data_IF_413221190675
#
_entry.id   IF_413221190675
#
_cell.length_a   1.000
_cell.length_b   1.000
_cell.length_c   1.000
_cell.angle_alpha   90.00
_cell.angle_beta   90.00
_cell.angle_gamma   90.00
#
_symmetry.space_group_name_H-M   'P 1'
#
loop_
_entity.id
_entity.type
_entity.pdbx_description
1 polymer ?
#
# COMPACT_ATOMS: atom_id res chain seq x y z
N UNK A 1 -24.76 28.86 -8.29
CA UNK A 1 -23.17 28.65 -8.68
C UNK A 1 -23.37 27.64 -9.79
N UNK A 2 -22.57 27.61 -10.91
CA UNK A 2 -22.46 26.47 -12.03
C UNK A 2 -21.72 25.44 -11.76
N UNK A 3 -21.74 24.30 -12.31
CA UNK A 3 -20.84 23.18 -12.27
C UNK A 3 -19.42 23.22 -12.35
N UNK A 4 -19.09 24.09 -13.15
CA UNK A 4 -17.71 24.42 -13.67
C UNK A 4 -17.05 25.34 -12.42
N UNK A 5 -17.85 26.28 -12.39
CA UNK A 5 -17.59 27.13 -11.03
C UNK A 5 -16.86 26.10 -9.85
N UNK A 6 -17.91 25.42 -9.50
CA UNK A 6 -17.53 24.22 -8.31
C UNK A 6 -17.29 23.49 -8.51
N UNK A 7 -16.60 22.74 -9.17
CA UNK A 7 -15.32 21.91 -9.96
C UNK A 7 -14.15 22.81 -9.71
N UNK A 8 -14.50 24.24 -9.76
CA UNK A 8 -13.36 24.64 -9.74
C UNK A 8 -12.35 25.23 -8.28
N UNK A 9 -13.75 25.09 -7.61
CA UNK A 9 -13.45 25.64 -6.24
C UNK A 9 -13.01 24.41 -5.33
N UNK A 10 -13.17 23.25 -6.01
CA UNK A 10 -13.07 21.70 -5.23
C UNK A 10 -11.88 21.59 -5.73
N UNK A 11 -11.46 21.62 -6.80
CA UNK A 11 -9.80 20.88 -7.54
C UNK A 11 -8.79 22.18 -6.09
N UNK A 12 -9.32 22.82 -5.89
CA UNK A 12 -8.00 24.50 -5.19
C UNK A 12 -8.24 24.04 -3.99
N UNK A 13 -9.36 22.88 -3.45
CA UNK A 13 -9.22 22.80 -2.04
C UNK A 13 -8.55 20.66 -2.03
N UNK A 14 -8.65 20.25 -3.36
CA UNK A 14 -7.95 18.98 -3.33
C UNK A 14 -6.38 18.65 -2.97
N UNK A 15 -5.96 17.76 -2.56
CA UNK A 15 -4.87 17.14 -2.88
C UNK A 15 -4.36 16.77 -4.28
N UNK A 16 -2.65 17.20 -4.78
CA UNK A 16 -2.83 17.17 -5.90
C UNK A 16 -2.90 15.86 -6.85
N UNK A 17 -2.29 14.63 -5.48
CA UNK A 17 -2.39 13.22 -6.38
C UNK A 17 -3.76 12.68 -6.32
N UNK A 18 -4.78 13.15 -5.63
CA UNK A 18 -5.87 12.68 -5.90
C UNK A 18 -6.93 13.74 -6.95
N UNK A 19 -6.53 14.74 -6.78
CA UNK A 19 -7.38 15.82 -7.57
C UNK A 19 -8.37 15.14 -8.64
N UNK A 20 -7.52 14.43 -9.99
CA UNK A 20 -8.02 14.80 -11.11
C UNK A 20 -9.12 13.51 -11.16
N UNK A 21 -9.13 11.91 -10.43
CA UNK A 21 -9.88 11.16 -10.19
C UNK A 21 -11.08 11.65 -9.46
N UNK A 22 -10.84 12.88 -8.40
CA UNK A 22 -11.92 13.23 -7.63
C UNK A 22 -12.90 13.95 -8.27
N UNK A 23 -12.25 14.66 -9.05
CA UNK A 23 -12.84 15.60 -10.49
C UNK A 23 -13.91 15.22 -11.20
N UNK A 24 -12.96 14.20 -11.77
CA UNK A 24 -13.46 13.12 -12.91
C UNK A 24 -15.22 12.58 -11.88
N UNK A 25 -14.93 12.22 -10.71
CA UNK A 25 -16.57 11.44 -9.95
C UNK A 25 -17.36 11.90 -9.78
N UNK A 26 -16.68 13.61 -9.19
CA UNK A 26 -17.50 14.79 -8.93
C UNK A 26 -18.55 14.88 -9.99
N UNK A 27 -17.97 15.50 -11.00
CA UNK A 27 -18.48 15.71 -12.50
C UNK A 27 -19.08 14.77 -13.07
N UNK A 28 -18.96 13.78 -13.03
CA UNK A 28 -20.37 13.03 -13.41
C UNK A 28 -21.62 12.85 -12.16
N UNK A 29 -21.57 12.69 -11.45
CA UNK A 29 -22.34 12.68 -10.23
C UNK A 29 -23.19 14.16 -10.23
N UNK A 30 -22.33 15.74 -10.66
CA UNK A 30 -23.21 16.89 -10.91
C UNK A 30 -23.61 16.50 -11.51
N UNK A 31 -23.40 15.93 -13.00
CA UNK A 31 -24.26 16.09 -14.78
C UNK A 31 -25.21 14.72 -14.12
N UNK A 32 -25.00 13.98 -13.30
CA UNK A 32 -26.19 13.05 -13.50
C UNK A 32 -27.43 13.38 -12.61
N UNK A 33 -27.17 14.38 -10.96
CA UNK A 33 -28.19 15.26 -10.89
C UNK A 33 -28.92 16.25 -11.21
N UNK A 34 -28.11 17.26 -12.20
CA UNK A 34 -28.58 18.13 -12.87
C UNK A 34 -29.37 17.18 -14.50
N UNK A 35 -28.90 16.14 -14.50
CA UNK A 35 -30.02 15.51 -15.36
C UNK A 35 -30.97 15.54 -15.01
N UNK A 36 -31.32 14.74 -13.51
CA UNK A 36 -32.76 14.50 -13.13
C UNK A 36 -33.13 15.48 -12.70
N UNK A 37 -32.62 16.73 -12.42
CA UNK A 37 -33.80 17.89 -12.17
C UNK A 37 -33.95 18.48 -13.30
N UNK A 38 -33.75 17.92 -14.49
CA UNK A 38 -33.90 18.33 -15.94
C UNK A 38 -34.65 17.90 -16.68
N UNK A 39 -35.03 16.66 -16.60
CA UNK A 39 -36.27 15.24 -16.36
C UNK A 39 -37.52 15.83 -15.47
N UNK A 40 -36.94 16.39 -14.45
CA UNK A 40 -38.58 16.97 -13.25
C UNK A 40 -38.93 18.31 -13.77
N UNK A 41 -38.22 18.89 -15.07
CA UNK A 41 -38.49 20.24 -15.81
C UNK A 41 -38.38 21.46 -15.09
N UNK A 42 -37.32 21.10 -14.26
CA UNK A 42 -36.02 22.54 -13.93
C UNK A 42 -35.27 22.88 -15.20
N UNK A 43 -35.47 24.63 -15.35
CA UNK A 43 -34.41 25.17 -16.45
C UNK A 43 -32.84 24.54 -16.50
N UNK A 44 -32.22 24.49 -17.43
CA UNK A 44 -30.90 23.75 -17.23
C UNK A 44 -30.06 24.82 -16.23
N UNK A 45 -29.89 26.04 -15.73
CA UNK A 45 -29.25 26.76 -15.28
C UNK A 45 -29.38 26.71 -14.03
N UNK A 46 -31.35 26.11 -13.71
CA UNK A 46 -31.45 26.39 -12.35
C UNK A 46 -30.94 24.73 -11.95
N UNK A 47 -31.29 24.03 -12.67
CA UNK A 47 -31.01 22.33 -12.67
C UNK A 47 -29.21 22.24 -11.84
N UNK A 48 -28.81 22.99 -12.41
CA UNK A 48 -26.92 22.72 -12.12
C UNK A 48 -26.76 22.93 -11.00
N UNK A 49 -27.61 24.18 -10.77
CA UNK A 49 -27.53 25.21 -9.93
C UNK A 49 -28.29 23.99 -8.17
N UNK A 50 -29.19 23.50 -8.67
CA UNK A 50 -29.69 22.43 -7.68
C UNK A 50 -28.84 21.40 -7.43
N UNK A 51 -28.15 20.90 -8.68
CA UNK A 51 -27.55 20.01 -8.52
C UNK A 51 -26.14 20.44 -7.43
N UNK A 52 -25.75 21.34 -7.46
CA UNK A 52 -24.80 21.90 -6.65
C UNK A 52 -24.76 22.17 -5.41
N UNK A 53 -26.19 22.36 -5.48
CA UNK A 53 -26.70 22.85 -3.93
C UNK A 53 -26.82 21.01 -3.16
N UNK A 54 -27.77 20.17 -3.85
CA UNK A 54 -27.74 19.32 -3.28
C UNK A 54 -26.51 18.30 -3.26
N UNK A 55 -24.81 18.30 -3.72
CA UNK A 55 -24.05 18.08 -3.19
C UNK A 55 -23.36 18.72 -1.85
N UNK A 56 -23.81 19.83 -2.00
CA UNK A 56 -23.47 20.55 -0.35
C UNK A 56 -22.07 21.72 -0.82
N UNK A 57 -21.37 22.29 0.56
CA UNK A 57 -20.23 23.09 0.67
C UNK A 57 -19.26 22.30 0.18
N UNK A 58 -18.42 23.17 -0.78
CA UNK A 58 -16.72 22.43 -1.32
C UNK A 58 -16.05 22.08 -0.28
N UNK A 59 -15.84 22.66 0.76
CA UNK A 59 -14.85 22.17 1.91
C UNK A 59 -15.81 20.72 2.71
N UNK A 60 -16.57 20.41 2.97
CA UNK A 60 -17.37 19.19 3.49
C UNK A 60 -17.07 17.77 2.52
N UNK A 61 -17.58 18.28 0.95
CA UNK A 61 -17.45 17.74 -0.17
C UNK A 61 -15.89 17.34 0.08
N UNK A 62 -15.22 17.84 -0.24
CA UNK A 62 -13.26 17.56 -0.32
C UNK A 62 -12.76 16.91 0.66
N UNK A 63 -13.50 17.30 1.94
CA UNK A 63 -12.71 16.60 3.58
C UNK A 63 -13.40 15.07 3.03
N UNK A 64 -14.88 14.84 3.09
CA UNK A 64 -15.25 13.71 2.94
C UNK A 64 -14.48 12.47 1.61
N UNK A 65 -14.29 13.16 0.59
CA UNK A 65 -14.17 12.80 -0.52
C UNK A 65 -12.24 11.98 -0.30
N UNK A 66 -11.91 13.47 0.29
CA UNK A 66 -9.81 12.81 0.85
C UNK A 66 -9.91 11.44 1.65
N UNK A 67 -10.97 11.66 3.03
CA UNK A 67 -11.39 10.66 3.50
C UNK A 67 -11.35 8.95 3.45
N UNK A 68 -12.69 8.94 2.63
CA UNK A 68 -13.35 7.74 1.69
C UNK A 68 -11.91 7.06 0.91
N UNK A 69 -11.54 8.22 0.47
CA UNK A 69 -10.19 7.80 -0.85
C UNK A 69 -8.87 7.06 0.36
N UNK A 70 -8.83 7.76 1.15
CA UNK A 70 -7.55 7.64 2.13
C UNK A 70 -8.07 5.79 2.65
N UNK A 71 -8.95 5.72 3.52
CA UNK A 71 -9.36 4.71 3.72
C UNK A 71 -9.23 3.26 2.58
N UNK A 72 -9.43 3.50 1.29
CA UNK A 72 -9.52 2.83 0.14
C UNK A 72 -8.30 2.89 -0.45
N UNK A 73 -7.32 3.74 -0.15
CA UNK A 73 -5.36 3.75 -0.24
C UNK A 73 -4.86 2.64 0.67
N UNK A 74 -5.18 3.34 1.49
CA UNK A 74 -4.89 2.10 2.62
C UNK A 74 -5.21 0.33 2.91
N UNK A 75 -6.39 0.52 2.54
CA UNK A 75 -6.97 -1.16 2.01
C UNK A 75 -5.88 -1.77 1.22
N UNK A 76 -5.94 -1.20 -0.20
CA UNK A 76 -4.60 -1.49 -1.19
C UNK A 76 -3.28 -1.57 -0.75
N UNK A 77 -2.85 -0.64 -0.05
CA UNK A 77 -1.70 -0.49 0.57
C UNK A 77 -1.13 -2.01 1.47
N UNK A 78 -2.19 -2.10 1.96
CA UNK A 78 -2.29 -3.05 3.12
C UNK A 78 -2.06 -4.43 2.19
N UNK A 79 -3.00 -4.75 1.40
CA UNK A 79 -2.95 -5.96 0.42
C UNK A 79 -1.57 -6.33 -0.64
N UNK A 80 -0.87 -4.90 -1.08
CA UNK A 80 0.03 -5.08 -1.80
C UNK A 80 1.46 -5.83 -0.75
N UNK A 81 1.43 -5.07 0.54
CA UNK A 81 2.75 -5.44 1.41
C UNK A 81 2.28 -7.27 1.68
N UNK A 82 1.20 -7.73 1.92
CA UNK A 82 0.82 -8.71 2.67
C UNK A 82 1.23 -9.58 1.54
N UNK A 83 0.62 -9.17 0.16
CA UNK A 83 1.10 -9.71 -1.32
C UNK A 83 2.48 -9.87 -1.24
N UNK A 84 3.59 -8.86 -1.35
CA UNK A 84 4.80 -8.71 -0.92
C UNK A 84 5.46 -9.41 -0.25
N UNK A 85 5.45 -9.84 1.42
CA UNK A 85 5.37 -10.76 2.43
C UNK A 85 5.32 -11.81 2.01
N UNK A 86 4.53 -12.45 1.53
CA UNK A 86 3.79 -14.05 1.26
C UNK A 86 5.01 -14.17 -0.17
N UNK A 87 5.32 -13.30 -0.92
CA UNK A 87 6.18 -13.71 -2.03
C UNK A 87 7.35 -13.72 -1.81
N UNK A 88 8.19 -12.84 -0.41
CA UNK A 88 9.35 -12.89 0.12
C UNK A 88 9.77 -14.57 0.41
N UNK A 89 8.69 -15.30 0.35
CA UNK A 89 9.22 -16.99 0.29
C UNK A 89 10.12 -17.24 -0.65
N UNK A 90 9.92 -17.01 -1.69
CA UNK A 90 10.64 -17.26 -2.93
C UNK A 90 12.38 -16.79 -2.51
N UNK A 91 13.08 -15.64 -2.59
CA UNK A 91 14.52 -15.41 -2.18
C UNK A 91 14.67 -15.84 -0.93
N UNK A 92 13.90 -16.38 0.47
CA UNK A 92 13.96 -16.82 1.67
C UNK A 92 14.57 -18.01 1.03
N UNK A 93 13.47 -19.07 0.50
CA UNK A 93 13.92 -20.58 0.89
C UNK A 93 13.43 -21.38 -0.70
N UNK A 94 12.71 -20.74 -1.80
CA UNK A 94 12.50 -21.58 -3.30
C UNK A 94 13.74 -21.44 -3.94
N UNK A 95 14.58 -20.43 -4.09
CA UNK A 95 15.58 -20.20 -4.85
C UNK A 95 16.65 -20.79 -4.49
N UNK A 96 17.42 -20.38 -2.60
CA UNK A 96 18.22 -21.06 -2.03
C UNK A 96 18.32 -22.72 -2.56
N UNK A 97 17.00 -23.09 -2.36
CA UNK A 97 16.56 -24.87 -1.97
C UNK A 97 16.77 -25.35 -3.81
N UNK A 98 15.76 -24.41 -4.68
CA UNK A 98 15.64 -25.05 -6.14
C UNK A 98 16.61 -24.99 -7.37
N UNK A 99 17.48 -23.91 -6.84
CA UNK A 99 18.23 -23.25 -7.76
C UNK A 99 19.84 -22.97 -7.58
N UNK A 100 20.17 -23.28 -6.36
CA UNK A 100 21.70 -23.89 -5.94
C UNK A 100 21.67 -25.31 -6.23
N UNK A 101 23.06 -25.85 -6.89
CA UNK A 101 23.45 -27.06 -6.52
C UNK A 101 22.99 -27.19 -5.02
N UNK A 102 22.96 -28.48 -4.43
CA UNK A 102 22.99 -29.04 -3.47
C UNK A 102 24.19 -28.19 -2.62
N UNK A 103 24.29 -27.94 -1.42
CA UNK A 103 25.03 -27.31 -0.85
C UNK A 103 26.21 -28.55 -0.03
N UNK A 104 27.64 -28.67 -0.32
CA UNK A 104 28.31 -28.94 -0.34
C UNK A 104 28.73 -30.33 1.51
N UNK A 105 27.58 -29.16 1.98
CA UNK A 105 27.67 -30.09 3.26
C UNK A 105 27.22 -30.54 3.66
N UNK A 106 27.75 -32.21 4.58
CA UNK A 106 26.53 -32.95 5.08
C UNK A 106 25.79 -32.59 6.15
N UNK A 107 26.24 -31.75 6.72
CA UNK A 107 25.58 -30.64 7.74
C UNK A 107 25.60 -29.19 7.65
N UNK A 108 24.55 -28.65 7.95
CA UNK A 108 24.85 -26.88 7.61
C UNK A 108 25.24 -26.44 8.92
N UNK A 109 25.94 -25.42 8.33
CA UNK A 109 27.04 -24.99 9.39
C UNK A 109 25.95 -23.76 10.08
N UNK A 110 26.57 -23.99 11.61
CA UNK A 110 25.60 -23.96 12.96
C UNK A 110 25.24 -22.00 12.63
N UNK A 111 25.69 -21.04 11.84
CA UNK A 111 26.07 -19.84 11.81
C UNK A 111 24.91 -19.67 11.11
N UNK A 112 25.30 -20.23 9.44
CA UNK A 112 24.30 -19.92 8.32
C UNK A 112 22.49 -20.44 9.22
N UNK A 113 22.97 -21.83 9.91
CA UNK A 113 21.27 -22.01 10.87
C UNK A 113 20.39 -21.19 10.91
N UNK A 114 21.20 -20.67 12.48
CA UNK A 114 20.92 -19.67 13.27
C UNK A 114 20.48 -18.19 12.39
N UNK A 115 21.24 -17.71 11.26
CA UNK A 115 20.64 -16.69 10.40
C UNK A 115 19.24 -16.93 10.41
N UNK A 116 19.68 -18.58 8.85
CA UNK A 116 17.55 -18.90 8.54
C UNK A 116 17.20 -19.14 9.57
N UNK A 117 17.04 -19.16 10.73
CA UNK A 117 16.61 -19.26 11.61
C UNK A 117 15.51 -17.92 12.03
N UNK A 118 16.64 -16.75 12.34
CA UNK A 118 16.09 -15.63 12.64
C UNK A 118 15.10 -14.84 11.38
N UNK A 119 15.66 -15.15 10.60
CA UNK A 119 15.11 -14.76 9.14
C UNK A 119 13.81 -14.95 9.06
N UNK A 120 13.69 -16.40 9.17
CA UNK A 120 12.42 -17.14 9.55
C UNK A 120 11.42 -16.29 10.59
N UNK A 121 11.75 -15.97 11.42
CA UNK A 121 10.91 -15.49 12.59
C UNK A 121 10.34 -14.40 12.34
N UNK A 122 11.62 -13.53 12.04
CA UNK A 122 11.36 -11.90 11.67
C UNK A 122 10.38 -11.98 10.45
N UNK A 123 10.45 -12.58 9.57
CA UNK A 123 9.46 -13.22 8.31
C UNK A 123 8.13 -13.19 8.22
N UNK A 124 8.09 -14.01 9.65
CA UNK A 124 6.49 -14.39 10.26
C UNK A 124 6.16 -13.36 11.07
N UNK A 125 6.98 -12.67 11.93
CA UNK A 125 6.38 -11.42 12.56
C UNK A 125 6.19 -10.42 11.09
N UNK A 126 6.92 -10.19 10.12
CA UNK A 126 6.10 -9.24 9.37
C UNK A 126 5.19 -9.54 8.83
N UNK A 127 4.54 -11.02 8.58
CA UNK A 127 3.43 -11.65 8.20
C UNK A 127 2.21 -10.84 8.77
N UNK A 128 2.17 -11.31 10.27
CA UNK A 128 1.74 -11.35 10.88
C UNK A 128 0.78 -9.81 10.91
N UNK A 129 2.34 -9.50 11.11
CA UNK A 129 1.63 -7.59 11.28
C UNK A 129 0.93 -6.72 9.61
N UNK A 130 1.38 -7.27 8.42
CA UNK A 130 0.64 -7.39 7.48
C UNK A 130 -0.68 -7.52 7.23
N UNK A 131 -0.83 -9.29 7.94
CA UNK A 131 -2.48 -9.74 8.24
C UNK A 131 -3.03 -8.85 8.93
N UNK A 132 -2.66 -8.56 10.02
CA UNK A 132 -3.12 -7.43 11.08
C UNK A 132 -3.67 -5.83 10.60
N UNK A 133 -2.62 -5.77 10.12
CA UNK A 133 -2.71 -4.59 9.19
C UNK A 133 -3.78 -4.68 8.23
N UNK A 134 -3.82 -5.39 7.62
CA UNK A 134 -5.04 -5.54 6.43
C UNK A 134 -6.23 -5.97 6.72
N UNK A 135 -6.43 -6.79 8.18
CA UNK A 135 -7.94 -7.08 9.05
C UNK A 135 -8.03 -5.73 9.58
N UNK A 136 -6.86 -5.10 10.14
CA UNK A 136 -7.82 -3.35 11.04
C UNK A 136 -8.39 -2.64 9.79
N UNK A 137 -7.44 -2.49 8.22
CA UNK A 137 -7.96 -1.67 7.34
C UNK A 137 -9.36 -1.93 6.87
N UNK A 138 -10.14 -3.14 7.30
CA UNK A 138 -11.72 -3.13 7.05
C UNK A 138 -12.60 -2.79 8.08
N UNK A 139 -12.15 -2.48 9.09
CA UNK A 139 -12.40 -2.14 10.16
C UNK A 139 -12.56 -0.44 10.46
N UNK A 140 -13.78 -0.07 11.58
CA UNK A 140 -14.02 1.40 11.81
C UNK A 140 -12.26 2.10 12.02
N UNK A 141 -11.40 1.00 12.61
CA UNK A 141 -10.44 1.21 13.01
C UNK A 141 -9.33 1.76 11.80
N UNK A 142 -9.75 1.93 10.45
CA UNK A 142 -8.53 1.67 9.44
C UNK A 142 -7.14 2.83 10.04
N UNK A 143 -7.57 3.76 10.28
CA UNK A 143 -6.79 4.96 10.71
C UNK A 143 -5.13 4.43 11.58
N UNK A 144 -5.50 3.02 12.34
CA UNK A 144 -4.37 1.93 12.79
C UNK A 144 -3.73 1.31 11.91
N UNK A 145 -4.18 1.19 10.61
CA UNK A 145 -4.01 0.23 9.81
C UNK A 145 -1.94 0.54 9.16
N UNK A 146 -2.53 1.91 9.04
CA UNK A 146 -0.82 2.62 8.87
C UNK A 146 0.07 2.04 9.36
N UNK A 147 0.04 2.87 10.79
CA UNK A 147 1.38 2.48 12.26
C UNK A 147 2.05 0.86 11.95
N UNK A 148 1.05 0.30 12.06
CA UNK A 148 1.09 -1.50 12.05
C UNK A 148 1.56 -1.83 11.06
N UNK A 149 1.60 -1.36 9.66
CA UNK A 149 2.22 -1.38 7.88
C UNK A 149 3.18 -1.34 8.27
N UNK A 150 3.64 0.11 8.82
CA UNK A 150 5.26 0.21 9.25
C UNK A 150 5.68 -0.31 9.72
N UNK A 151 5.68 -0.56 11.01
CA UNK A 151 6.27 -1.94 11.80
C UNK A 151 6.51 -2.90 11.04
N UNK A 152 5.55 -3.68 10.06
CA UNK A 152 5.92 -4.57 9.12
C UNK A 152 6.77 -4.45 8.44
N UNK A 153 6.53 -3.39 7.63
CA UNK A 153 7.67 -2.97 6.88
C UNK A 153 9.06 -2.90 7.33
N UNK A 154 9.31 -2.73 8.70
CA UNK A 154 10.52 -2.22 9.32
C UNK A 154 10.96 -3.88 9.41
N UNK A 155 10.07 -5.30 9.43
CA UNK A 155 10.44 -6.38 9.92
C UNK A 155 10.95 -7.18 8.53
N UNK A 156 10.78 -6.47 7.92
CA UNK A 156 10.84 -7.24 5.86
C UNK A 156 12.06 -6.60 5.71
N UNK A 157 12.56 -5.28 5.97
CA UNK A 157 13.54 -4.67 5.75
C UNK A 157 14.73 -5.71 6.72
N UNK A 158 14.38 -5.96 8.24
CA UNK A 158 15.18 -6.42 9.13
C UNK A 158 15.53 -8.35 8.33
N UNK A 159 14.32 -8.80 8.09
CA UNK A 159 14.36 -10.02 7.33
C UNK A 159 15.51 -10.11 6.25
N UNK A 160 15.36 -8.93 5.23
CA UNK A 160 16.03 -9.02 4.06
C UNK A 160 17.65 -8.91 4.44
N UNK A 161 17.97 -8.10 5.09
CA UNK A 161 19.09 -7.99 6.32
C UNK A 161 20.07 -9.13 6.25
N UNK A 162 19.01 -9.81 6.84
CA UNK A 162 19.61 -11.31 7.72
C UNK A 162 19.78 -12.03 6.65
N UNK A 163 18.91 -12.09 5.35
CA UNK A 163 18.86 -12.49 3.78
C UNK A 163 20.58 -12.43 3.27
N UNK A 164 20.43 -10.97 3.58
CA UNK A 164 21.76 -10.53 2.78
C UNK A 164 23.05 -11.48 3.60
N UNK A 165 22.95 -11.27 4.74
CA UNK A 165 23.95 -11.50 5.66
C UNK A 165 24.00 -13.33 5.82
N UNK A 166 22.97 -14.00 5.29
CA UNK A 166 23.14 -15.24 4.96
C UNK A 166 24.39 -15.37 3.75
N UNK A 167 23.84 -14.77 2.95
CA UNK A 167 24.40 -14.78 1.13
C UNK A 167 25.71 -14.73 1.32
N UNK A 168 26.26 -13.81 2.42
CA UNK A 168 28.03 -13.14 2.83
C UNK A 168 28.39 -14.32 2.71
N UNK A 169 28.32 -15.30 4.45
CA UNK A 169 28.59 -16.43 4.80
C UNK A 169 28.60 -17.90 3.83
N UNK A 170 27.53 -17.74 3.16
CA UNK A 170 27.18 -18.76 1.66
C UNK A 170 28.40 -18.54 1.00
N UNK A 171 28.37 -17.46 0.48
CA UNK A 171 29.59 -17.36 -0.42
C UNK A 171 31.10 -17.77 -0.17
N UNK A 172 31.04 -17.24 0.94
CA UNK A 172 32.65 -17.60 2.19
C UNK A 172 32.38 -19.24 2.08
N UNK A 173 31.45 -19.55 2.22
CA UNK A 173 31.79 -21.29 2.73
C UNK A 173 31.45 -22.21 1.53
N UNK A 174 30.88 -21.17 0.18
CA UNK A 174 30.33 -21.89 -1.08
C UNK A 174 30.96 -20.82 -2.33
N UNK A 175 32.36 -20.71 -2.43
CA UNK A 175 32.44 -19.51 -3.53
C UNK A 175 31.95 -20.43 -4.99
N UNK A 176 31.54 -21.53 -5.04
CA UNK A 176 31.14 -21.77 -6.94
C UNK A 176 29.60 -21.79 -7.33
N UNK A 177 28.93 -21.15 -5.74
CA UNK A 177 27.15 -21.15 -6.05
C UNK A 177 27.01 -19.80 -6.88
N UNK A 178 26.43 -20.10 -8.06
CA UNK A 178 26.35 -18.58 -8.54
C UNK A 178 24.96 -17.74 -8.90
N UNK A 179 23.61 -17.82 -7.69
CA UNK A 179 22.81 -17.15 -7.90
C UNK A 179 21.98 -16.81 -6.81
N UNK A 180 23.00 -15.74 -6.00
CA UNK A 180 22.82 -14.69 -5.26
C UNK A 180 22.15 -13.60 -6.09
N UNK A 181 22.33 -12.94 -7.31
CA UNK A 181 21.95 -11.98 -7.90
C UNK A 181 20.65 -11.74 -7.65
N UNK A 182 19.90 -13.44 -8.02
CA UNK A 182 18.12 -13.44 -8.23
C UNK A 182 17.79 -13.49 -7.16
N UNK A 183 18.52 -14.11 -5.96
CA UNK A 183 17.62 -13.75 -4.38
C UNK A 183 17.59 -12.59 -4.21
N UNK A 184 18.94 -11.59 -4.21
CA UNK A 184 19.30 -10.66 -3.45
C UNK A 184 18.23 -9.53 -3.96
N UNK A 185 17.70 -9.51 -5.59
CA UNK A 185 17.14 -8.80 -6.41
C UNK A 185 15.45 -8.73 -6.16
N UNK A 186 15.02 -9.96 -6.05
CA UNK A 186 13.81 -10.09 -5.24
C UNK A 186 13.58 -9.86 -4.15
N UNK A 187 14.30 -9.78 -3.30
CA UNK A 187 14.54 -9.52 -1.53
C UNK A 187 14.34 -8.01 -1.75
N UNK A 188 15.19 -7.38 -2.36
CA UNK A 188 14.94 -5.67 -2.75
C UNK A 188 13.39 -5.55 -3.47
N UNK A 189 12.85 -6.07 -4.56
CA UNK A 189 11.98 -5.91 -5.05
C UNK A 189 10.80 -5.78 -3.47
N UNK A 190 10.59 -7.06 -2.89
CA UNK A 190 9.72 -7.27 -2.05
C UNK A 190 9.88 -6.11 -0.80
N UNK A 191 11.10 -5.39 -0.42
CA UNK A 191 11.29 -4.30 0.20
C UNK A 191 10.96 -3.54 0.16
N UNK A 192 11.05 -2.92 -1.11
CA UNK A 192 10.47 -1.91 -2.05
C UNK A 192 9.30 -1.97 -1.86
N UNK A 193 8.51 -2.96 -2.27
CA UNK A 193 7.32 -2.70 -2.32
C UNK A 193 6.26 -2.20 -0.80
N UNK A 194 7.23 -3.15 0.42
CA UNK A 194 6.51 -2.55 1.77
C UNK A 194 6.56 -1.58 1.90
N UNK A 195 7.74 -1.17 1.51
CA UNK A 195 7.99 0.41 1.92
C UNK A 195 7.73 1.61 1.12
N UNK A 196 7.57 1.44 0.06
CA UNK A 196 6.28 1.93 -0.98
C UNK A 196 4.87 2.25 -0.67
N UNK A 197 4.37 1.06 -0.32
CA UNK A 197 2.99 0.59 0.46
C UNK A 197 2.59 1.26 2.07
N UNK A 198 3.87 1.30 2.82
CA UNK A 198 4.11 1.87 3.89
C UNK A 198 4.05 3.56 3.80
N UNK A 199 4.86 4.30 3.16
CA UNK A 199 5.09 5.41 2.70
C UNK A 199 3.85 6.35 1.87
N UNK A 200 2.96 5.16 1.03
CA UNK A 200 1.67 5.93 0.77
C UNK A 200 0.55 5.59 1.66
N UNK A 201 0.27 4.92 2.47
CA UNK A 201 -0.37 4.53 3.61
C UNK A 201 -0.50 5.92 4.74
N UNK A 202 0.85 5.73 4.73
CA UNK A 202 1.25 7.65 6.27
C UNK A 202 1.01 8.95 5.41
N UNK A 203 1.25 8.86 4.20
CA UNK A 203 0.75 10.35 3.60
C UNK A 203 -0.95 10.12 3.68
N UNK A 204 -1.35 9.52 3.17
CA UNK A 204 -2.52 9.32 3.23
C UNK A 204 -3.50 9.39 4.56
N UNK A 205 -2.60 8.49 5.55
CA UNK A 205 -3.58 8.88 6.90
C UNK A 205 -3.31 10.39 7.62
N UNK A 206 -2.15 11.14 7.22
CA UNK A 206 -2.76 12.81 7.66
C UNK A 206 -4.31 13.50 7.10
N UNK A 207 -4.84 12.91 6.17
CA UNK A 207 -6.06 13.16 5.39
C UNK A 207 -7.39 12.58 6.48
N UNK A 208 -6.80 11.74 7.60
CA UNK A 208 -8.06 11.42 8.40
C UNK A 208 -7.67 12.01 9.75
N UNK A 209 -6.93 12.74 9.80
CA UNK A 209 -6.54 13.18 11.45
C UNK A 209 -7.23 14.58 11.42
N UNK A 210 -7.37 14.96 10.09
CA UNK A 210 -8.47 16.53 10.49
C UNK A 210 -10.42 16.26 10.51
N UNK A 211 -10.69 15.66 11.33
CA UNK A 211 -11.72 15.55 11.74
C UNK A 211 -11.75 15.23 13.06
#
# INVERSE_FOLDING_TARGET
MTIDAYLAELERSLPRFSRRRILAEAQEHLRDSAATHRAAGVSPPAAEAAAVDDFGPVEIVARRLAAERAIRDTRISTLVALGAVAFFVFPLYVVPENSLPPAPWVEKPRDIFVLQMLSLAIWLAAGALAAVSAAIAWTRWARLAAPVLVTASAAIAGASAVVAAIGVRWVELTPATPNWPLAAGLALGCLLACVAAASWALAHRQLLVQD
#
